data_IF_771961479774
#
_entry.id   IF_771961479774
#
_cell.length_a   1.000
_cell.length_b   1.000
_cell.length_c   1.000
_cell.angle_alpha   90.00
_cell.angle_beta   90.00
_cell.angle_gamma   90.00
#
_symmetry.space_group_name_H-M   'P 1'
#
loop_
_entity.id
_entity.type
_entity.pdbx_description
1 polymer ?
#
# COMPACT_ATOMS: atom_id res chain seq x y z
N UNK A 1 -9.00 -4.77 -4.11
CA UNK A 1 -8.02 -5.00 -5.28
C UNK A 1 -7.33 -6.75 -5.46
N UNK A 2 -7.00 -7.50 -6.33
CA UNK A 2 -6.66 -8.18 -6.75
C UNK A 2 -4.93 -8.34 -6.62
N UNK A 3 -4.67 -9.57 -5.70
CA UNK A 3 -3.02 -9.40 -5.79
C UNK A 3 -2.36 -10.84 -6.63
N UNK A 4 -2.02 -10.77 -7.65
CA UNK A 4 -1.16 -11.93 -8.59
C UNK A 4 0.13 -11.86 -8.17
N UNK A 5 0.25 -13.31 -7.83
CA UNK A 5 1.86 -14.05 -7.45
C UNK A 5 2.14 -14.27 -8.35
N UNK A 6 3.74 -13.77 -9.19
CA UNK A 6 4.40 -14.50 -10.57
C UNK A 6 4.48 -16.36 -9.58
N UNK A 7 4.40 -16.74 -10.58
CA UNK A 7 4.98 -18.10 -10.62
C UNK A 7 4.17 -19.36 -10.35
N UNK A 8 3.01 -18.72 -8.88
CA UNK A 8 1.98 -20.07 -9.26
C UNK A 8 0.55 -20.03 -8.91
N UNK A 9 -0.03 -19.13 -9.94
CA UNK A 9 -1.49 -19.00 -10.55
C UNK A 9 -2.60 -18.58 -8.86
N UNK A 10 -1.58 -18.52 -7.90
CA UNK A 10 -2.41 -18.02 -6.17
C UNK A 10 -2.89 -16.61 -6.69
N UNK A 11 -3.96 -15.87 -6.73
CA UNK A 11 -4.56 -14.46 -6.44
C UNK A 11 -5.32 -14.55 -5.41
N UNK A 12 -4.83 -13.32 -4.34
CA UNK A 12 -5.06 -13.02 -3.26
C UNK A 12 -5.91 -12.09 -3.35
N UNK A 13 -6.57 -11.45 -2.12
CA UNK A 13 -7.54 -10.26 -2.03
C UNK A 13 -7.11 -9.25 -1.12
N UNK A 14 -7.23 -8.46 -1.07
CA UNK A 14 -7.58 -7.66 -0.03
C UNK A 14 -9.23 -6.38 -0.48
N UNK A 15 -9.31 -6.17 0.83
CA UNK A 15 -11.03 -5.35 0.86
C UNK A 15 -10.91 -4.50 2.00
N UNK A 16 -10.96 -2.78 1.10
CA UNK A 16 -10.84 -1.87 2.12
C UNK A 16 -12.23 -0.64 1.23
N UNK A 17 -12.22 0.05 1.81
CA UNK A 17 -13.33 1.39 1.62
C UNK A 17 -11.97 2.43 1.79
N UNK A 18 -12.25 2.86 0.07
CA UNK A 18 -11.27 3.79 -0.61
C UNK A 18 -11.66 5.00 -0.66
N UNK A 19 -11.05 6.47 -0.01
CA UNK A 19 -11.24 7.67 0.70
C UNK A 19 -12.44 7.73 -0.70
N UNK A 20 -12.24 7.89 -2.68
CA UNK A 20 -13.14 8.57 -3.27
C UNK A 20 -14.65 7.42 -3.53
N UNK A 21 -14.82 6.34 -2.69
CA UNK A 21 -16.19 5.50 -2.31
C UNK A 21 -16.51 5.83 -1.68
N UNK A 22 -16.40 6.77 0.20
CA UNK A 22 -17.86 6.67 0.86
C UNK A 22 -19.06 7.18 0.45
N UNK A 23 -19.85 6.92 0.66
CA UNK A 23 -21.51 7.11 0.68
C UNK A 23 -21.70 5.82 1.93
N UNK A 24 -23.07 5.89 1.59
CA UNK A 24 -23.92 5.85 2.89
C UNK A 24 -23.58 4.54 3.73
N UNK A 25 -23.09 3.36 2.77
CA UNK A 25 -22.98 1.78 3.16
C UNK A 25 -21.50 1.67 4.01
N UNK A 26 -21.49 2.77 4.34
CA UNK A 26 -19.76 2.68 4.97
C UNK A 26 -20.04 1.36 6.21
N UNK A 27 -21.14 1.43 7.00
CA UNK A 27 -21.30 0.40 7.80
C UNK A 27 -21.06 -0.67 7.57
N UNK A 28 -22.09 -1.17 6.60
CA UNK A 28 -21.88 -2.40 5.91
C UNK A 28 -21.19 -3.36 5.25
N UNK A 29 -20.18 -2.06 5.00
CA UNK A 29 -19.04 -2.77 3.74
C UNK A 29 -17.97 -2.60 5.15
N UNK A 30 -17.65 -2.10 6.19
CA UNK A 30 -16.88 -2.64 7.69
C UNK A 30 -17.33 -3.62 8.00
N UNK A 31 -18.55 -3.99 7.99
CA UNK A 31 -19.00 -5.12 8.82
C UNK A 31 -18.53 -6.34 7.51
N UNK A 32 -18.18 -5.90 6.40
CA UNK A 32 -18.12 -7.11 5.13
C UNK A 32 -16.42 -7.34 5.35
N UNK A 33 -15.91 -5.89 5.56
CA UNK A 33 -14.14 -6.21 5.81
C UNK A 33 -13.91 -7.04 6.77
N UNK A 34 -14.42 -6.48 8.22
CA UNK A 34 -14.23 -7.34 8.86
C UNK A 34 -14.74 -9.20 8.87
N UNK A 35 -15.81 -9.39 8.62
CA UNK A 35 -16.05 -10.63 8.06
C UNK A 35 -15.14 -11.32 7.19
N UNK A 36 -14.83 -10.88 6.51
CA UNK A 36 -13.29 -11.28 5.53
C UNK A 36 -12.43 -11.66 6.43
N UNK A 37 -12.54 -10.73 6.69
CA UNK A 37 -10.67 -11.08 7.92
C UNK A 37 -11.19 -11.65 8.33
N UNK A 38 -11.84 -11.89 9.65
CA UNK A 38 -12.15 -12.90 10.20
C UNK A 38 -12.30 -14.74 9.62
N UNK A 39 -12.48 -14.94 8.45
CA UNK A 39 -12.78 -16.18 7.88
C UNK A 39 -11.23 -16.57 6.81
N UNK A 40 -10.46 -15.38 6.96
CA UNK A 40 -9.08 -15.65 6.06
C UNK A 40 -9.37 -15.60 4.96
N UNK A 41 -10.30 -14.81 4.23
CA UNK A 41 -10.55 -14.47 2.49
C UNK A 41 -9.73 -13.31 1.99
N UNK A 42 -9.03 -12.71 2.61
CA UNK A 42 -8.43 -11.62 2.32
C UNK A 42 -6.83 -11.44 2.99
N UNK A 43 -5.93 -11.43 2.43
CA UNK A 43 -4.53 -11.05 3.07
C UNK A 43 -4.08 -9.59 3.45
N UNK A 44 -5.04 -8.70 3.32
CA UNK A 44 -4.68 -7.24 3.47
C UNK A 44 -6.18 -6.39 3.82
N UNK A 45 -6.27 -5.37 4.72
CA UNK A 45 -6.97 -4.34 4.50
C UNK A 45 -7.05 -3.45 3.57
N UNK A 46 -7.62 -3.23 2.77
CA UNK A 46 -6.98 -1.81 1.67
C UNK A 46 -7.63 -2.33 0.15
N UNK A 47 -7.63 -1.02 -0.40
CA UNK A 47 -7.30 0.20 -0.03
C UNK A 47 -7.86 1.13 0.73
N UNK A 48 -7.18 1.80 1.67
CA UNK A 48 -8.07 3.06 2.89
C UNK A 48 -6.96 4.06 2.82
N UNK A 49 -7.56 5.05 3.57
CA UNK A 49 -6.92 5.94 3.51
C UNK A 49 -7.22 7.11 3.69
N UNK A 50 -6.66 8.75 2.83
CA UNK A 50 -7.23 9.38 2.62
C UNK A 50 -7.26 10.26 1.36
N UNK A 51 -7.99 11.18 0.59
CA UNK A 51 -7.55 12.10 -0.93
C UNK A 51 -8.25 13.22 -0.43
N UNK A 52 -7.32 14.17 -0.96
CA UNK A 52 -7.93 15.47 -0.79
C UNK A 52 -8.80 16.38 -1.99
N UNK A 53 -8.26 14.87 -3.00
CA UNK A 53 -9.37 15.26 -3.91
C UNK A 53 -10.71 14.31 -3.83
N UNK A 54 -11.31 13.59 -2.97
CA UNK A 54 -12.46 13.02 -2.65
C UNK A 54 -13.48 14.13 -2.31
N UNK A 55 -14.45 13.47 -2.25
CA UNK A 55 -15.75 14.76 -1.90
C UNK A 55 -16.34 14.37 -0.62
N UNK A 56 -15.69 13.46 0.27
CA UNK A 56 -15.67 13.64 1.71
C UNK A 56 -14.56 14.18 2.38
N UNK A 57 -15.35 14.86 3.54
CA UNK A 57 -14.09 16.01 4.29
C UNK A 57 -13.43 14.69 4.80
N UNK A 58 -12.21 15.72 5.02
CA UNK A 58 -10.87 14.62 5.33
C UNK A 58 -11.30 14.35 6.85
N UNK A 59 -11.87 14.41 7.72
CA UNK A 59 -11.80 13.78 8.71
C UNK A 59 -12.39 12.70 8.87
N UNK A 60 -13.93 13.19 8.03
CA UNK A 60 -14.65 12.00 8.02
C UNK A 60 -13.53 10.63 7.68
N UNK A 61 -12.85 11.23 6.25
CA UNK A 61 -12.06 10.03 5.71
C UNK A 61 -11.29 9.25 6.81
N UNK A 62 -10.32 10.24 7.52
CA UNK A 62 -9.68 9.90 8.39
C UNK A 62 -10.16 8.92 10.03
N UNK A 63 -11.94 9.13 10.16
CA UNK A 63 -12.56 8.19 11.17
C UNK A 63 -12.73 6.94 10.83
N UNK A 64 -13.11 7.19 9.25
CA UNK A 64 -13.14 5.49 8.61
C UNK A 64 -11.91 4.89 8.38
N UNK A 65 -10.72 5.38 7.92
CA UNK A 65 -9.59 5.18 7.52
C UNK A 65 -9.08 4.50 8.80
N UNK A 66 -8.93 5.19 10.44
CA UNK A 66 -8.61 4.52 11.79
C UNK A 66 -9.38 3.07 11.59
N UNK A 67 -11.10 3.22 12.08
CA UNK A 67 -11.71 1.89 11.80
C UNK A 67 -11.02 1.11 11.04
N UNK A 68 -10.95 1.03 9.78
CA UNK A 68 -10.42 0.07 9.07
C UNK A 68 -8.83 -0.35 9.52
N UNK A 69 -8.14 0.36 10.14
CA UNK A 69 -6.59 0.27 10.61
C UNK A 69 -6.89 -0.49 12.10
N UNK A 70 -7.77 -0.39 12.51
CA UNK A 70 -8.22 -0.92 13.73
C UNK A 70 -8.75 -2.85 13.53
N UNK A 71 -9.88 -2.81 12.48
CA UNK A 71 -9.74 -3.96 11.88
C UNK A 71 -8.52 -4.77 11.53
N UNK A 72 -7.64 -3.85 10.70
CA UNK A 72 -6.44 -4.99 10.35
C UNK A 72 -5.61 -5.32 11.06
N UNK A 73 -5.58 -4.27 12.36
CA UNK A 73 -4.74 -4.78 13.53
C UNK A 73 -5.52 -6.19 14.29
N UNK A 74 -6.53 -6.43 14.50
CA UNK A 74 -7.57 -6.95 15.28
C UNK A 74 -6.98 -8.71 14.54
N UNK A 75 -7.28 -8.69 13.34
CA UNK A 75 -7.15 -9.68 12.54
C UNK A 75 -5.54 -10.04 12.06
N UNK A 76 -4.65 -8.91 12.52
CA UNK A 76 -2.99 -9.02 12.08
C UNK A 76 -2.55 -9.09 10.50
N UNK A 77 -3.60 -8.51 10.05
CA UNK A 77 -3.14 -8.42 8.33
C UNK A 77 -2.56 -7.21 8.45
N UNK A 78 -2.04 -6.77 7.08
CA UNK A 78 -1.49 -5.66 6.81
C UNK A 78 -2.64 -4.48 6.38
N UNK A 79 -2.47 -2.92 6.04
CA UNK A 79 -2.63 -2.22 5.99
C UNK A 79 -2.43 -1.84 4.35
N UNK A 80 -3.40 -1.72 3.35
CA UNK A 80 -2.49 -1.06 2.18
C UNK A 80 -3.26 0.41 2.01
N UNK A 81 -2.41 1.63 2.31
CA UNK A 81 -2.77 2.81 2.47
C UNK A 81 -2.57 3.44 1.03
N UNK A 82 -3.64 4.10 1.30
CA UNK A 82 -4.42 5.75 -0.16
C UNK A 82 -3.56 7.00 0.86
N UNK A 83 -2.68 7.66 0.03
CA UNK A 83 -2.51 9.13 0.37
C UNK A 83 -2.29 9.65 -0.51
N UNK A 84 -3.50 11.00 -0.49
CA UNK A 84 -3.00 12.02 -1.87
C UNK A 84 -3.13 13.04 -0.71
N UNK A 85 -1.74 14.05 -0.96
CA UNK A 85 -1.96 15.40 0.08
C UNK A 85 -2.55 15.05 1.76
N UNK A 86 -1.95 13.95 1.97
CA UNK A 86 -1.79 13.81 3.32
C UNK A 86 -1.68 12.97 4.23
N UNK A 87 -0.43 12.99 3.86
CA UNK A 87 0.81 12.17 4.61
C UNK A 87 1.07 12.17 5.50
N UNK A 88 0.99 13.53 6.56
CA UNK A 88 1.03 13.77 7.76
C UNK A 88 0.03 13.47 8.79
N UNK A 89 -1.01 13.22 8.13
CA UNK A 89 -2.59 13.42 8.77
C UNK A 89 -2.45 11.55 9.05
N UNK A 90 -1.82 11.17 7.76
CA UNK A 90 -1.42 9.28 7.88
C UNK A 90 -1.05 8.60 8.94
N UNK A 91 0.51 9.57 9.14
CA UNK A 91 1.59 9.41 9.81
C UNK A 91 0.88 9.86 11.43
N UNK A 92 0.07 10.42 11.89
CA UNK A 92 -0.54 10.57 12.88
C UNK A 92 -1.64 10.14 13.10
N UNK A 93 -1.91 9.41 12.29
CA UNK A 93 -3.31 8.07 12.46
C UNK A 93 -2.34 7.16 13.12
N UNK A 94 -1.32 6.75 12.31
CA UNK A 94 -0.13 5.57 12.88
C UNK A 94 0.32 5.84 13.81
N UNK A 95 0.74 6.43 14.58
CA UNK A 95 1.27 7.12 15.86
C UNK A 95 0.03 6.92 16.92
N UNK A 96 -1.27 7.00 16.74
CA UNK A 96 -2.12 6.60 17.93
C UNK A 96 -2.76 5.24 17.43
N UNK A 97 -2.40 4.25 15.96
CA UNK A 97 -2.49 3.04 16.32
C UNK A 97 -1.68 2.04 17.32
N UNK A 98 -2.21 1.46 18.25
CA UNK A 98 -1.60 0.64 18.76
C UNK A 98 -1.42 -1.21 18.57
N UNK A 99 -1.67 -0.68 17.37
CA UNK A 99 -1.82 -2.39 16.61
C UNK A 99 -0.18 -2.11 15.73
N UNK A 100 0.41 -4.03 15.39
CA UNK A 100 1.55 -3.70 14.77
C UNK A 100 2.09 -4.08 13.95
N UNK A 101 1.05 -4.16 13.05
CA UNK A 101 0.33 -4.56 11.86
C UNK A 101 1.48 -3.30 10.94
N UNK A 102 1.64 -4.06 9.66
CA UNK A 102 2.74 -3.66 8.74
C UNK A 102 1.48 -2.58 7.97
N UNK A 103 1.89 -1.30 7.37
CA UNK A 103 1.33 -0.40 6.85
C UNK A 103 2.33 -0.52 5.25
N UNK A 104 1.63 -0.34 3.94
CA UNK A 104 2.31 -0.24 2.71
C UNK A 104 1.60 1.33 2.34
N UNK A 105 2.78 1.68 2.19
CA UNK A 105 2.13 3.15 1.22
C UNK A 105 2.06 2.65 0.12
N UNK A 106 0.80 2.95 -0.78
CA UNK A 106 0.57 2.60 -1.66
C UNK A 106 0.46 3.78 -3.00
N UNK A 107 0.99 3.34 -4.20
CA UNK A 107 1.41 4.34 -5.33
C UNK A 107 1.93 5.38 -5.07
N UNK A 108 3.03 4.95 -4.06
CA UNK A 108 4.11 6.04 -3.78
C UNK A 108 4.66 6.88 -4.80
N UNK A 109 4.24 8.51 -4.75
CA UNK A 109 5.01 9.45 -5.70
C UNK A 109 5.66 10.66 -5.11
N UNK A 110 6.33 10.57 -3.95
CA UNK A 110 6.63 11.89 -2.97
C UNK A 110 8.12 12.22 -2.90
N UNK A 111 8.34 13.10 -2.31
CA UNK A 111 10.02 13.20 -2.36
C UNK A 111 10.34 12.64 -1.10
N UNK A 112 11.81 12.86 -0.49
CA UNK A 112 12.83 12.50 -0.18
C UNK A 112 12.21 12.08 1.29
N UNK A 113 12.13 13.50 2.09
CA UNK A 113 11.32 13.56 3.44
C UNK A 113 10.79 12.81 3.73
N UNK A 114 9.53 13.08 2.92
CA UNK A 114 8.23 12.00 3.10
C UNK A 114 8.89 10.54 2.94
N UNK A 115 9.39 10.19 2.07
CA UNK A 115 9.94 8.88 2.12
C UNK A 115 10.77 8.57 3.56
N UNK A 116 11.93 9.42 3.89
CA UNK A 116 12.08 9.34 5.31
C UNK A 116 11.67 9.02 6.30
N UNK A 117 10.29 9.66 6.28
CA UNK A 117 9.25 9.65 7.11
C UNK A 117 8.70 8.62 7.38
N UNK A 118 8.05 8.43 6.40
CA UNK A 118 7.45 7.12 5.98
C UNK A 118 8.40 5.49 6.66
N UNK A 119 9.85 5.31 6.00
CA UNK A 119 10.87 4.29 6.23
C UNK A 119 11.03 4.54 8.00
N UNK A 120 11.16 5.56 9.04
CA UNK A 120 11.19 6.07 10.46
C UNK A 120 10.03 5.44 11.05
N UNK A 121 8.96 4.94 10.36
CA UNK A 121 7.75 4.65 10.88
C UNK A 121 7.52 3.31 10.24
N UNK A 122 8.52 2.75 9.81
CA UNK A 122 8.34 1.07 9.44
C UNK A 122 7.47 1.06 8.27
N UNK A 123 6.75 1.92 7.17
CA UNK A 123 6.30 1.57 6.02
C UNK A 123 7.04 0.76 5.09
N UNK A 124 6.18 -0.09 4.78
CA UNK A 124 6.86 -0.37 3.37
C UNK A 124 6.39 0.45 1.89
N UNK A 125 7.27 0.70 1.00
CA UNK A 125 6.81 1.20 0.20
C UNK A 125 6.32 0.33 -1.49
N UNK A 126 5.43 0.91 -1.50
CA UNK A 126 5.01 0.21 -3.20
C UNK A 126 5.25 0.97 -4.37
N UNK A 127 5.86 0.82 -5.05
CA UNK A 127 6.97 1.69 -6.25
C UNK A 127 5.53 1.48 -7.69
N UNK A 128 5.66 2.19 -8.71
CA UNK A 128 3.47 1.78 -9.63
C UNK A 128 4.34 2.52 -10.81
N UNK A 129 2.89 2.82 -11.02
CA UNK A 129 3.19 3.84 -12.48
C UNK A 129 4.15 5.09 -12.77
N UNK A 130 4.05 5.56 -11.57
CA UNK A 130 5.07 6.54 -11.55
C UNK A 130 6.54 6.37 -11.13
N UNK A 131 6.98 5.42 -11.16
CA UNK A 131 8.15 4.93 -11.70
C UNK A 131 8.69 4.73 -12.98
N UNK A 132 7.95 4.81 -13.65
CA UNK A 132 7.82 4.73 -15.12
C UNK A 132 8.39 5.91 -16.04
N UNK A 133 8.09 7.40 -15.11
CA UNK A 133 8.40 8.64 -15.36
C UNK A 133 9.45 9.25 -14.88
N UNK A 134 10.76 9.24 -15.29
CA UNK A 134 11.81 9.24 -14.80
C UNK A 134 11.98 10.72 -14.07
N UNK A 135 11.40 11.48 -14.49
CA UNK A 135 11.18 13.13 -13.30
C UNK A 135 10.16 13.09 -12.59
N UNK A 136 9.89 12.15 -12.12
CA UNK A 136 8.79 11.61 -11.47
C UNK A 136 9.47 11.90 -10.12
N UNK A 137 8.67 11.82 -8.60
CA UNK A 137 9.35 12.18 -7.65
C UNK A 137 10.25 10.64 -7.26
N UNK A 138 8.92 9.80 -6.97
CA UNK A 138 9.34 8.39 -6.55
C UNK A 138 10.63 7.67 -7.10
N UNK A 139 10.44 8.36 -9.02
CA UNK A 139 12.02 7.28 -9.77
C UNK A 139 13.45 7.90 -9.34
N UNK A 140 13.03 9.84 -8.91
CA UNK A 140 14.28 9.94 -8.08
C UNK A 140 15.04 9.17 -6.84
N UNK A 141 14.06 8.78 -5.94
CA UNK A 141 14.09 8.11 -4.49
C UNK A 141 14.18 6.78 -4.50
N UNK A 142 13.99 6.08 -5.82
CA UNK A 142 13.74 4.85 -5.82
C UNK A 142 15.37 3.54 -5.00
N UNK A 143 16.36 4.71 -5.27
CA UNK A 143 17.88 3.87 -5.12
C UNK A 143 17.56 4.23 -3.12
N UNK A 144 16.94 4.97 -2.77
CA UNK A 144 17.00 5.04 -0.89
C UNK A 144 15.85 4.36 -0.43
N UNK A 145 14.92 3.90 -0.89
CA UNK A 145 13.94 2.62 -0.50
C UNK A 145 15.02 0.76 0.04
N UNK A 146 15.04 1.15 0.84
CA UNK A 146 15.47 -0.58 1.49
C UNK A 146 15.18 -1.60 0.55
N UNK A 147 15.57 -2.58 0.03
CA UNK A 147 15.65 -3.91 -0.32
C UNK A 147 14.13 -4.01 0.09
N UNK A 148 14.80 -4.43 2.09
CA UNK A 148 13.54 -4.77 2.58
C UNK A 148 12.25 -4.27 2.89
N UNK A 149 11.88 -3.15 2.04
CA UNK A 149 10.65 -2.45 2.36
C UNK A 149 10.30 -2.07 1.24
N UNK A 150 10.65 -2.69 -0.15
CA UNK A 150 9.96 -2.08 -1.29
C UNK A 150 8.91 -3.50 -1.79
N UNK A 151 8.05 -2.76 -2.66
CA UNK A 151 7.02 -3.61 -3.10
C UNK A 151 6.71 -2.69 -5.06
N UNK A 152 6.38 -3.69 -5.67
CA UNK A 152 6.03 -2.81 -6.80
C UNK A 152 4.48 -3.49 -7.77
N UNK A 153 4.32 -2.76 -7.93
CA UNK A 153 2.83 -2.41 -7.94
C UNK A 153 2.32 -2.09 -9.79
N UNK A 154 1.25 -2.00 -10.57
CA UNK A 154 0.86 -1.95 -11.81
C UNK A 154 -0.24 -0.75 -11.59
N UNK A 155 -1.31 -0.88 -10.10
CA UNK A 155 -2.39 0.12 -10.17
C UNK A 155 -3.39 0.01 -11.50
N UNK A 156 -3.95 1.07 -11.59
CA UNK A 156 -4.87 1.13 -12.52
C UNK A 156 -4.09 1.66 -14.15
N UNK A 157 -3.02 1.10 -14.04
CA UNK A 157 -2.33 1.61 -15.40
C UNK A 157 -2.12 0.63 -16.36
N UNK A 158 -1.99 1.06 -17.52
CA UNK A 158 -1.19 0.44 -18.78
C UNK A 158 0.18 -0.23 -18.94
N UNK A 159 0.53 0.36 -17.97
CA UNK A 159 1.88 -0.68 -17.95
C UNK A 159 1.92 -2.13 -17.34
N UNK A 160 2.65 -2.76 -17.97
CA UNK A 160 2.88 -4.22 -17.22
C UNK A 160 3.35 -4.85 -16.22
N UNK A 161 3.27 -5.64 -14.97
CA UNK A 161 4.31 -5.58 -14.26
C UNK A 161 5.64 -6.14 -14.85
N UNK A 162 6.03 -6.48 -15.57
CA UNK A 162 7.12 -6.76 -16.19
C UNK A 162 8.10 -5.17 -16.40
N UNK A 163 7.15 -4.48 -17.33
CA UNK A 163 7.38 -3.32 -17.42
C UNK A 163 8.04 -2.62 -16.51
N UNK A 164 7.21 -2.40 -15.16
CA UNK A 164 7.54 -1.79 -14.11
C UNK A 164 9.13 -2.32 -13.33
N UNK A 165 8.96 -3.27 -13.42
CA UNK A 165 9.65 -4.78 -12.58
C UNK A 165 11.52 -3.94 -13.30
N UNK A 166 11.57 -4.31 -14.62
CA UNK A 166 12.36 -3.51 -15.87
C UNK A 166 13.07 -1.79 -15.59
N UNK A 167 11.67 -0.94 -15.18
CA UNK A 167 12.12 0.42 -15.04
C UNK A 167 13.06 0.36 -13.79
N UNK A 168 11.91 0.23 -12.64
CA UNK A 168 12.72 0.14 -11.00
C UNK A 168 14.20 -1.00 -11.01
N UNK A 169 14.21 -1.78 -11.55
CA UNK A 169 15.61 -2.21 -11.19
C UNK A 169 16.61 -1.46 -12.18
N UNK A 170 16.53 -1.32 -13.53
CA UNK A 170 17.49 -0.53 -14.11
C UNK A 170 17.77 1.14 -13.49
N UNK A 171 16.91 1.59 -12.27
CA UNK A 171 16.70 2.62 -11.78
C UNK A 171 17.88 2.46 -10.18
N UNK A 172 18.10 0.89 -9.62
CA UNK A 172 17.98 0.72 -8.81
C UNK A 172 19.83 0.15 -8.82
N UNK A 173 20.15 -0.31 -10.27
CA UNK A 173 21.60 -0.63 -10.99
C UNK A 173 21.31 -2.15 -10.39
N UNK A 174 20.09 -3.07 -10.62
CA UNK A 174 20.57 -4.72 -10.10
C UNK A 174 19.92 -4.99 -11.19
N UNK A 175 19.61 -6.89 -11.44
CA UNK A 175 19.03 -7.14 -12.43
C UNK A 175 17.67 -7.60 -11.91
N UNK A 176 16.66 -8.16 -12.84
CA UNK A 176 15.38 -7.72 -12.87
C UNK A 176 15.37 -8.57 -11.79
N UNK A 177 15.58 -10.27 -12.01
CA UNK A 177 15.39 -11.22 -11.21
C UNK A 177 15.86 -10.61 -10.06
N UNK A 178 16.76 -9.96 -9.44
CA UNK A 178 17.30 -9.91 -8.25
C UNK A 178 16.29 -9.29 -7.81
N UNK A 179 15.62 -7.77 -8.24
CA UNK A 179 14.83 -7.25 -7.66
C UNK A 179 13.15 -8.46 -7.65
N UNK A 180 12.93 -9.45 -8.49
CA UNK A 180 11.83 -9.97 -8.22
C UNK A 180 12.11 -10.71 -7.14
N UNK A 181 13.13 -11.33 -6.44
CA UNK A 181 13.41 -11.93 -5.69
C UNK A 181 13.22 -11.27 -4.29
N UNK A 182 13.64 -10.31 -4.29
CA UNK A 182 13.39 -9.24 -2.73
C UNK A 182 12.30 -8.90 -3.16
N UNK A 183 11.10 -8.51 -3.94
CA UNK A 183 9.76 -8.33 -3.77
C UNK A 183 9.34 -9.42 -3.59
N UNK A 184 9.68 -10.70 -3.88
CA UNK A 184 8.86 -11.73 -3.24
C UNK A 184 9.07 -11.99 -1.78
N UNK A 185 10.53 -12.31 -1.29
CA UNK A 185 10.46 -12.08 0.31
C UNK A 185 9.73 -11.36 1.01
N UNK A 186 9.89 -10.21 0.17
CA UNK A 186 8.86 -8.73 1.06
C UNK A 186 7.40 -9.08 0.77
N UNK A 187 6.72 -9.64 -0.30
CA UNK A 187 5.71 -10.39 -0.09
C UNK A 187 5.26 -11.13 0.84
N UNK A 188 5.92 -12.05 0.58
CA UNK A 188 5.55 -13.56 1.67
C UNK A 188 6.12 -12.73 3.18
N UNK A 189 6.74 -12.31 3.51
CA UNK A 189 6.92 -11.69 4.83
C UNK A 189 5.55 -10.82 5.34
N UNK A 190 4.88 -10.01 4.39
CA UNK A 190 3.94 -8.51 4.38
C UNK A 190 2.29 -9.78 4.74
N UNK A 191 2.29 -11.02 3.90
CA UNK A 191 0.89 -11.14 3.70
C UNK A 191 1.17 -12.70 4.54
N UNK A 192 2.44 -13.54 4.70
CA UNK A 192 2.86 -14.24 5.63
C UNK A 192 2.12 -15.45 5.03
N UNK A 193 2.44 -15.91 3.56
CA UNK A 193 2.57 -16.78 2.49
C UNK A 193 3.32 -18.06 2.78
#
# INVERSE_FOLDING_TARGET
>A
GNVIMPGQGAVYFSLGIHPMYIDDRVEERLQKIELAAAEGKIVAVGEAGVDRNALAPVEVQLKLFERQAEIAGQYGLPLIVHGVRAIPELITAYKKCRSHQKWIMHGFNNRREILMDLLRHGFYISAGRHAMNEESQVYRVLPEIPADRLLIETDNSDFTIGEVYGQVARRRGIAVEELQHIVRMNFDRLFKL
#
